data_IF_323951221205
#
_entry.id   IF_323951221205
#
_cell.length_a   1.000
_cell.length_b   1.000
_cell.length_c   1.000
_cell.angle_alpha   90.00
_cell.angle_beta   90.00
_cell.angle_gamma   90.00
#
_symmetry.space_group_name_H-M   'P 1'
#
loop_
_entity.id
_entity.type
_entity.pdbx_description
1 polymer ?
#
# COMPACT_ATOMS: atom_id res chain seq x y z
N UNK A 1 -1.98 22.35 1.73
CA UNK A 1 -3.09 21.43 1.16
C UNK A 1 -3.23 20.23 0.90
N UNK A 2 -2.33 20.37 -0.50
CA UNK A 2 -2.41 18.96 -1.50
C UNK A 2 -1.84 17.99 -0.55
N UNK A 3 -0.41 17.68 0.33
CA UNK A 3 0.04 17.42 1.00
C UNK A 3 -1.11 16.34 2.17
N UNK A 4 -1.82 17.72 3.03
CA UNK A 4 -2.65 17.21 3.91
C UNK A 4 -3.83 16.13 3.05
N UNK A 5 -4.26 16.46 2.03
CA UNK A 5 -5.46 15.36 0.85
C UNK A 5 -4.27 13.95 1.13
N UNK A 6 -2.89 13.76 0.68
CA UNK A 6 -2.84 12.71 0.15
C UNK A 6 -2.40 11.98 1.53
N UNK A 7 -2.27 12.59 3.02
CA UNK A 7 -2.13 11.85 4.22
C UNK A 7 -3.75 11.34 4.60
N UNK A 8 -4.43 12.35 4.27
CA UNK A 8 -5.78 12.16 4.56
C UNK A 8 -6.27 10.44 3.97
N UNK A 9 -5.89 10.60 2.12
CA UNK A 9 -6.12 9.55 1.27
C UNK A 9 -5.54 8.35 2.03
N UNK A 10 -4.25 8.47 2.16
CA UNK A 10 -3.51 7.07 2.96
C UNK A 10 -3.73 6.69 3.68
N UNK A 11 -4.57 7.30 5.06
CA UNK A 11 -4.86 6.82 6.40
C UNK A 11 -6.15 6.16 6.23
N UNK A 12 -7.17 6.81 5.09
CA UNK A 12 -8.30 5.86 4.79
C UNK A 12 -7.90 4.75 4.21
N UNK A 13 -7.01 4.95 3.08
CA UNK A 13 -6.70 3.10 2.06
C UNK A 13 -6.21 2.37 3.17
N UNK A 14 -5.11 3.15 4.46
CA UNK A 14 -4.76 2.08 5.34
C UNK A 14 -5.65 1.15 5.92
N UNK A 15 -6.84 2.40 7.00
CA UNK A 15 -7.89 1.67 7.24
C UNK A 15 -8.83 0.70 6.83
N UNK A 16 -8.92 1.12 5.69
CA UNK A 16 -9.63 0.07 5.10
C UNK A 16 -8.79 -1.56 4.42
N UNK A 17 -7.69 -1.09 4.07
CA UNK A 17 -6.96 -2.31 4.28
C UNK A 17 -6.78 -3.20 5.59
N UNK A 18 -6.06 -2.26 6.37
CA UNK A 18 -6.53 -3.71 7.49
C UNK A 18 -7.79 -3.97 8.07
N UNK A 19 -8.48 -3.13 8.14
CA UNK A 19 -10.45 -3.63 8.06
C UNK A 19 -10.40 -4.82 7.40
N UNK A 20 -10.46 -4.69 6.07
CA UNK A 20 -10.42 -6.44 5.20
C UNK A 20 -9.54 -7.02 5.37
N UNK A 21 -8.43 -6.54 5.60
CA UNK A 21 -7.51 -7.77 5.88
C UNK A 21 -7.51 -8.40 6.87
N UNK A 22 -7.59 -8.06 8.58
CA UNK A 22 -7.70 -8.24 9.72
C UNK A 22 -9.31 -9.38 10.25
N UNK A 23 -10.15 -8.82 9.48
CA UNK A 23 -11.50 -9.96 9.25
C UNK A 23 -11.01 -11.04 9.04
N UNK A 24 -12.19 -12.19 10.15
CA UNK A 24 -11.82 -13.59 10.18
C UNK A 24 -12.25 -14.01 7.96
N UNK A 25 -13.53 -13.22 7.82
CA UNK A 25 -14.37 -13.66 6.36
C UNK A 25 -13.27 -13.05 5.42
N UNK A 26 -12.76 -13.47 4.23
CA UNK A 26 -12.40 -13.22 3.37
C UNK A 26 -13.54 -12.31 2.64
N UNK A 27 -12.98 -11.05 1.63
CA UNK A 27 -13.62 -9.85 0.96
C UNK A 27 -14.24 -10.95 0.07
N UNK A 28 -15.46 -10.95 -0.55
CA UNK A 28 -16.30 -11.87 -1.37
C UNK A 28 -15.31 -11.81 -2.99
N UNK A 29 -15.04 -12.80 -3.69
CA UNK A 29 -14.18 -13.18 -5.20
C UNK A 29 -15.28 -12.86 -6.09
N UNK A 30 -15.75 -11.50 -7.02
CA UNK A 30 -16.10 -11.06 -7.52
C UNK A 30 -15.87 -11.47 -9.08
N UNK A 31 -14.21 -11.63 -8.84
CA UNK A 31 -13.90 -12.61 -10.55
C UNK A 31 -12.16 -13.29 -10.09
N UNK A 32 -12.19 -14.08 -10.86
CA UNK A 32 -11.03 -14.98 -10.72
C UNK A 32 -9.49 -13.61 -9.88
N UNK A 33 -8.70 -14.60 -9.30
CA UNK A 33 -8.06 -13.61 -8.57
C UNK A 33 -7.95 -12.46 -7.70
N UNK A 34 -9.10 -11.98 -7.79
CA UNK A 34 -9.57 -10.40 -7.15
C UNK A 34 -8.90 -10.35 -5.88
N UNK A 35 -8.59 -11.26 -4.63
CA UNK A 35 -8.13 -10.92 -3.96
C UNK A 35 -6.67 -10.48 -3.87
N UNK A 36 -5.57 -10.85 -5.00
CA UNK A 36 -4.27 -11.05 -5.46
C UNK A 36 -4.27 -9.01 -6.42
N UNK A 37 -5.75 -8.70 -6.60
CA UNK A 37 -5.91 -7.58 -7.06
C UNK A 37 -5.97 -6.01 -5.96
N UNK A 38 -6.97 -6.67 -4.95
CA UNK A 38 -7.30 -6.24 -3.80
C UNK A 38 -5.27 -6.15 -3.23
N UNK A 39 -4.82 -7.14 -2.84
CA UNK A 39 -3.61 -6.88 -2.36
C UNK A 39 -2.64 -6.19 -2.98
N UNK A 40 -2.59 -5.80 -4.38
CA UNK A 40 -1.58 -5.52 -5.41
C UNK A 40 -1.75 -4.03 -5.10
N UNK A 41 -3.62 -3.57 -5.69
CA UNK A 41 -4.25 -2.25 -5.94
C UNK A 41 -3.82 -1.38 -4.68
N UNK A 42 -3.63 -2.09 -3.71
CA UNK A 42 -3.97 -1.45 -2.08
C UNK A 42 -2.88 -0.97 -1.45
N UNK A 43 -1.42 -1.89 -1.68
CA UNK A 43 0.05 -1.65 -1.60
C UNK A 43 0.03 -1.01 -2.28
N UNK A 44 -0.17 -0.57 -3.54
CA UNK A 44 -0.08 -0.29 -5.19
C UNK A 44 -0.13 1.99 -4.60
N UNK A 45 -1.53 1.48 -4.01
CA UNK A 45 -2.31 3.07 -3.42
C UNK A 45 -1.56 3.56 -2.65
N UNK A 46 -1.19 2.87 -1.76
CA UNK A 46 -0.54 2.81 -0.21
C UNK A 46 0.68 3.67 -0.30
N UNK A 47 1.93 2.82 -1.26
CA UNK A 47 2.98 3.46 -1.61
C UNK A 47 3.06 4.69 -2.30
N UNK A 48 1.94 4.77 -2.98
CA UNK A 48 2.00 5.98 -4.03
C UNK A 48 2.12 7.23 -3.41
N UNK A 49 0.45 7.22 -2.52
CA UNK A 49 0.40 8.10 -1.61
C UNK A 49 1.13 8.68 -0.30
N UNK A 50 2.05 7.40 0.20
CA UNK A 50 3.02 7.51 0.74
C UNK A 50 4.26 8.94 -0.06
N UNK A 51 4.49 8.27 -0.51
CA UNK A 51 5.42 9.46 -1.72
C UNK A 51 5.37 10.76 -1.92
N UNK A 52 4.10 10.95 -2.15
CA UNK A 52 3.07 11.88 -2.67
C UNK A 52 3.12 12.73 -0.86
N UNK A 53 2.51 11.99 0.36
CA UNK A 53 2.28 13.10 1.18
C UNK A 53 3.64 12.80 2.47
N UNK A 54 4.68 12.49 2.06
CA UNK A 54 5.68 12.38 3.20
C UNK A 54 6.91 12.90 2.19
N UNK A 55 7.56 13.63 3.09
CA UNK A 55 9.53 13.94 2.28
C UNK A 55 10.46 12.97 1.60
N UNK A 56 11.02 13.07 1.02
CA UNK A 56 12.00 12.33 -0.13
C UNK A 56 12.66 11.31 1.13
N UNK A 57 12.86 11.71 2.02
CA UNK A 57 13.69 11.63 3.52
C UNK A 57 13.41 10.15 4.14
N UNK A 58 11.97 10.20 3.81
CA UNK A 58 11.11 9.29 4.68
C UNK A 58 10.13 8.31 4.15
N UNK A 59 10.84 7.96 2.36
CA UNK A 59 10.31 7.37 1.26
C UNK A 59 10.35 6.00 1.66
N UNK A 60 11.73 5.66 1.76
CA UNK A 60 12.63 4.20 1.78
C UNK A 60 12.40 3.64 3.26
N UNK A 61 11.90 4.63 4.26
CA UNK A 61 11.55 4.11 5.28
C UNK A 61 9.57 3.69 5.23
N UNK A 62 9.11 4.52 4.59
CA UNK A 62 7.63 4.17 4.10
C UNK A 62 7.09 2.89 3.96
N UNK A 63 8.39 2.60 2.73
CA UNK A 63 8.04 1.60 1.25
C UNK A 63 8.29 0.35 2.58
N UNK A 64 9.16 0.46 3.36
CA UNK A 64 9.32 -1.01 4.43
C UNK A 64 8.56 -1.12 5.16
N UNK A 65 7.78 0.18 5.60
CA UNK A 65 7.13 0.14 6.68
C UNK A 65 5.52 -0.93 5.92
N UNK A 66 5.35 -0.14 4.91
CA UNK A 66 4.03 -0.78 4.62
C UNK A 66 4.75 -2.72 3.48
N UNK A 67 5.78 -3.04 3.25
CA UNK A 67 6.02 -4.05 3.00
C UNK A 67 5.91 -5.05 5.09
N UNK A 68 6.82 -4.50 5.74
CA UNK A 68 6.14 -4.95 7.01
C UNK A 68 4.45 -4.83 7.76
N UNK A 69 3.80 -3.86 6.99
CA UNK A 69 2.59 -4.23 7.47
C UNK A 69 1.53 -5.29 6.57
N UNK A 70 2.04 -5.35 5.33
CA UNK A 70 1.26 -6.71 4.16
C UNK A 70 1.67 -7.49 5.13
N UNK A 71 3.42 -8.11 5.17
CA UNK A 71 3.80 -9.54 5.59
C UNK A 71 2.94 -9.64 7.23
N UNK A 72 2.78 -8.37 8.04
CA UNK A 72 1.93 -8.65 9.54
C UNK A 72 0.80 -9.48 8.97
N UNK A 73 -0.07 -8.40 8.58
CA UNK A 73 -1.30 -9.22 8.09
C UNK A 73 -1.57 -10.72 7.53
N UNK A 74 -0.83 -11.06 6.30
CA UNK A 74 -0.73 -12.71 6.07
C UNK A 74 -0.48 -13.35 7.27
N UNK A 75 0.43 -12.67 8.07
CA UNK A 75 1.09 -13.81 9.10
C UNK A 75 -0.22 -14.02 10.40
N UNK A 76 -0.86 -12.58 10.22
CA UNK A 76 -2.08 -12.26 11.30
C UNK A 76 -2.81 -13.58 10.94
N UNK A 77 -3.35 -13.54 9.25
CA UNK A 77 -4.34 -14.09 8.96
C UNK A 77 -4.69 -15.47 8.82
N UNK A 78 -2.84 -15.64 8.71
CA UNK A 78 -2.50 -17.66 8.82
C UNK A 78 -2.51 -18.11 10.28
N UNK A 79 -1.79 -17.17 11.51
CA UNK A 79 -1.90 -17.55 12.93
C UNK A 79 -3.28 -17.32 13.74
N UNK A 80 -4.24 -16.37 13.47
CA UNK A 80 -4.72 -16.24 13.97
C UNK A 80 -6.36 -15.85 13.48
N UNK A 81 -6.54 -16.30 12.63
CA UNK A 81 -8.22 -16.48 11.85
C UNK A 81 -8.13 -17.69 11.23
N UNK A 82 -9.00 -18.59 12.09
CA UNK A 82 -9.67 -19.83 11.55
C UNK A 82 -10.02 -19.86 9.72
N UNK A 83 -9.72 -20.44 9.53
CA UNK A 83 -10.24 -21.00 7.91
C UNK A 83 -9.48 -19.81 7.06
N UNK A 84 -8.13 -19.18 7.28
CA UNK A 84 -7.63 -18.45 6.44
C UNK A 84 -5.87 -19.16 6.55
N UNK A 85 -5.53 -18.73 5.25
CA UNK A 85 -4.02 -19.07 5.58
C UNK A 85 -2.88 -18.02 5.11
N UNK A 86 -1.92 -17.77 5.65
CA UNK A 86 -0.98 -16.98 5.11
C UNK A 86 -0.58 -17.68 3.72
N UNK A 87 0.03 -16.66 2.69
CA UNK A 87 0.16 -16.54 1.11
C UNK A 87 1.18 -16.04 0.85
N UNK A 88 1.87 -16.46 0.47
CA UNK A 88 3.31 -16.06 -0.31
C UNK A 88 2.78 -15.55 -1.16
N UNK A 89 1.50 -15.76 -2.02
CA UNK A 89 1.12 -15.25 -3.79
C UNK A 89 0.74 -14.18 -2.91
N UNK A 90 -0.46 -13.86 -2.29
CA UNK A 90 -0.55 -12.34 -1.50
C UNK A 90 0.46 -11.79 -0.94
N UNK A 91 1.65 -12.21 0.13
CA UNK A 91 2.93 -11.52 0.13
C UNK A 91 3.60 -10.77 -1.02
N UNK A 92 4.03 -11.63 -2.40
CA UNK A 92 4.26 -11.73 -3.23
C UNK A 92 3.33 -10.21 -4.33
N UNK A 93 1.94 -9.97 -4.11
CA UNK A 93 0.75 -8.94 -4.30
C UNK A 93 1.22 -7.71 -3.55
N UNK A 94 1.28 -7.93 -1.96
CA UNK A 94 1.67 -6.68 -1.26
C UNK A 94 2.73 -6.30 -2.13
N UNK A 95 4.24 -6.88 -1.90
CA UNK A 95 5.40 -6.58 -2.76
C UNK A 95 5.38 -5.73 -3.68
N UNK A 96 4.98 -6.47 -5.10
CA UNK A 96 4.83 -5.98 -6.51
C UNK A 96 4.11 -4.57 -6.28
N UNK A 97 2.90 -4.33 -5.68
CA UNK A 97 2.06 -3.33 -5.30
C UNK A 97 2.82 -2.47 -5.15
N UNK A 98 3.88 -1.93 -3.67
CA UNK A 98 4.30 -1.19 -2.96
C UNK A 98 5.65 -0.99 -4.08
N UNK A 99 6.06 -1.76 -4.83
CA UNK A 99 7.43 -2.06 -5.53
C UNK A 99 6.95 -0.51 -7.02
N UNK A 100 5.94 -0.81 -7.71
CA UNK A 100 5.06 -0.48 -8.49
C UNK A 100 4.32 1.01 -8.23
N UNK A 101 3.55 1.13 -7.02
CA UNK A 101 3.46 2.27 -6.96
C UNK A 101 4.31 3.48 -6.02
N UNK A 102 5.36 2.42 -5.46
CA UNK A 102 6.65 3.73 -5.24
C UNK A 102 6.89 3.81 -6.25
N UNK A 103 7.24 3.25 -7.25
CA UNK A 103 8.73 3.83 -8.45
C UNK A 103 7.56 4.65 -9.07
N UNK A 104 6.21 4.04 -9.77
CA UNK A 104 5.57 5.22 -10.57
C UNK A 104 5.16 6.75 -9.98
N UNK A 105 4.96 6.45 -8.50
CA UNK A 105 5.06 8.32 -7.99
C UNK A 105 6.75 8.57 -7.92
N UNK A 106 7.31 7.78 -7.53
CA UNK A 106 9.34 8.29 -7.47
C UNK A 106 8.86 8.86 -9.13
N UNK A 107 9.19 8.33 -10.39
CA UNK A 107 9.22 8.91 -11.10
C UNK A 107 8.30 9.90 -11.70
N UNK A 108 7.24 10.09 -11.58
CA UNK A 108 6.38 11.25 -11.42
C UNK A 108 7.01 12.40 -10.83
N UNK A 109 7.12 12.07 -9.18
CA UNK A 109 7.62 13.18 -8.52
C UNK A 109 9.34 13.22 -8.91
N UNK A 110 10.28 12.31 -9.65
CA UNK A 110 11.15 13.00 -9.90
C UNK A 110 11.27 13.96 -11.11
N UNK A 111 10.46 13.72 -12.03
CA UNK A 111 10.44 14.51 -13.46
C UNK A 111 9.29 15.95 -13.48
N UNK A 112 8.34 15.90 -12.44
CA UNK A 112 7.56 17.51 -11.91
C UNK A 112 8.23 18.10 -10.77
N UNK A 113 9.31 17.83 -10.06
CA UNK A 113 9.87 18.09 -8.89
C UNK A 113 10.94 19.23 -9.07
N UNK A 114 11.51 19.57 -10.14
CA UNK A 114 11.92 20.73 -10.33
C UNK A 114 10.85 21.53 -10.87
N UNK A 115 9.99 21.44 -11.58
CA UNK A 115 8.70 22.20 -11.66
C UNK A 115 7.96 22.87 -10.50
N UNK A 116 7.93 22.24 -9.70
CA UNK A 116 7.89 22.55 -8.22
C UNK A 116 8.14 23.44 -7.23
N UNK A 117 9.43 23.27 -7.58
CA UNK A 117 10.65 24.23 -6.65
C UNK A 117 10.98 25.16 -7.11
N UNK A 118 10.90 25.18 -8.33
CA UNK A 118 11.72 26.53 -8.48
C UNK A 118 11.03 27.94 -9.05
N UNK A 119 9.82 28.05 -8.11
CA UNK A 119 9.01 29.36 -7.74
C UNK A 119 8.77 29.51 -6.15
N UNK A 120 9.70 29.18 -5.46
CA UNK A 120 10.23 29.83 -4.04
C UNK A 120 11.30 30.13 -3.94
#
# INVERSE_FOLDING_TARGET
>A
MLVIVFRGLFLLVLGVALFAGLKAQPVPQVVSHFDLMLHFGAFAALSALWLLGFSRRWWLPGLVFLLVVGAAIELWQGWLLPGRTASLVDMSANFGGVLLGGLSAGIFLSKFWPLLTDKQ
#
